data_IF_289669234155
#
_entry.id   IF_289669234155
#
_cell.length_a   1.000
_cell.length_b   1.000
_cell.length_c   1.000
_cell.angle_alpha   90.00
_cell.angle_beta   90.00
_cell.angle_gamma   90.00
#
_symmetry.space_group_name_H-M   'P 1'
#
loop_
_entity.id
_entity.type
_entity.pdbx_description
1 polymer ?
#
# COMPACT_ATOMS: atom_id res chain seq x y z
N UNK A 1 -1.11 -0.19 20.51
CA UNK A 1 0.44 -1.77 20.00
C UNK A 1 0.25 -3.23 20.52
N UNK A 2 0.05 -2.89 21.73
CA UNK A 2 0.36 -4.66 22.80
C UNK A 2 -0.61 -5.97 21.35
N UNK A 3 -1.86 -5.00 21.30
CA UNK A 3 -2.27 -6.05 20.87
C UNK A 3 -2.22 -6.97 19.27
N UNK A 4 -1.40 -5.73 18.48
CA UNK A 4 -0.86 -6.23 17.33
C UNK A 4 0.72 -7.61 17.76
N UNK A 5 1.34 -6.73 18.48
CA UNK A 5 2.81 -7.64 18.89
C UNK A 5 2.51 -9.32 19.37
N UNK A 6 0.85 -9.04 20.38
CA UNK A 6 0.91 -10.53 20.43
C UNK A 6 0.37 -11.43 19.05
N UNK A 7 -0.03 -11.39 17.84
CA UNK A 7 -0.14 -11.85 16.59
C UNK A 7 0.89 -12.35 16.29
N UNK A 8 1.06 -13.40 15.45
CA UNK A 8 1.13 -14.25 14.44
C UNK A 8 1.59 -13.53 13.12
N UNK A 9 0.52 -12.85 12.84
CA UNK A 9 0.68 -11.81 11.53
C UNK A 9 1.41 -10.33 11.92
N UNK A 10 1.69 -10.44 13.10
CA UNK A 10 2.60 -9.22 13.45
C UNK A 10 3.43 -8.13 12.09
N UNK A 11 4.10 -9.13 11.32
CA UNK A 11 5.27 -8.24 10.37
C UNK A 11 4.02 -7.66 9.16
N UNK A 12 2.98 -8.26 8.95
CA UNK A 12 1.98 -7.53 7.85
C UNK A 12 0.75 -6.34 8.40
N UNK A 13 0.67 -6.91 9.33
CA UNK A 13 0.12 -6.04 10.28
C UNK A 13 0.36 -4.27 10.81
N UNK A 14 1.94 -4.81 11.01
CA UNK A 14 3.20 -2.93 11.35
C UNK A 14 3.19 -2.50 9.47
N UNK A 15 3.34 -3.31 8.73
CA UNK A 15 3.40 -2.69 7.47
C UNK A 15 1.92 -2.13 6.95
N UNK A 16 0.74 -2.85 7.23
CA UNK A 16 -0.29 -2.14 6.86
C UNK A 16 -0.54 -0.56 7.74
N UNK A 17 -0.21 -0.99 9.04
CA UNK A 17 -0.77 0.33 9.91
C UNK A 17 0.58 1.69 9.49
N UNK A 18 1.86 0.77 9.22
CA UNK A 18 3.15 2.14 8.62
C UNK A 18 2.17 2.63 7.28
N UNK A 19 1.94 1.92 6.42
CA UNK A 19 1.55 2.37 5.70
C UNK A 19 0.37 3.01 5.82
N UNK A 20 -0.82 2.72 6.26
CA UNK A 20 -1.88 3.83 6.77
C UNK A 20 -1.30 5.23 7.43
N UNK A 21 -0.43 4.97 8.17
CA UNK A 21 -0.18 6.18 9.03
C UNK A 21 0.82 7.13 7.98
N UNK A 22 1.89 6.96 7.22
CA UNK A 22 2.79 7.59 6.29
C UNK A 22 2.14 7.90 4.68
N UNK A 23 1.09 7.12 4.56
CA UNK A 23 0.42 7.42 3.13
C UNK A 23 -0.58 9.20 3.37
N UNK A 24 -0.16 10.16 2.68
CA UNK A 24 -0.83 11.47 2.60
C UNK A 24 -2.16 11.25 1.98
N UNK A 25 -2.51 9.88 1.40
CA UNK A 25 -3.74 10.11 0.53
C UNK A 25 -4.55 8.71 1.59
N UNK A 26 -5.96 8.90 1.49
CA UNK A 26 -7.15 7.53 1.84
C UNK A 26 -6.67 6.30 1.19
N UNK A 27 -5.87 5.70 1.70
CA UNK A 27 -5.74 4.00 1.39
C UNK A 27 -6.99 3.08 1.35
N UNK A 28 -7.18 2.10 -0.20
CA UNK A 28 -8.53 1.31 -0.54
C UNK A 28 -7.94 0.46 -0.29
N UNK A 29 -8.90 -0.65 0.52
CA UNK A 29 -8.81 -1.90 0.45
C UNK A 29 -7.84 -2.46 -0.38
N UNK A 30 -8.44 -2.47 -1.57
CA UNK A 30 -7.54 -3.18 -2.87
C UNK A 30 -6.05 -2.84 -2.60
N UNK A 31 -5.70 -1.06 -2.67
CA UNK A 31 -4.56 -1.06 -2.87
C UNK A 31 -3.59 -1.97 -2.08
N UNK A 32 -4.51 -2.09 -0.36
CA UNK A 32 -3.63 -2.71 0.45
C UNK A 32 -2.99 -4.21 0.61
N UNK A 33 -4.44 -4.60 -0.43
CA UNK A 33 -4.61 -6.43 -0.57
C UNK A 33 -3.28 -6.32 -2.16
N UNK A 34 -3.11 -5.49 -3.17
CA UNK A 34 -2.44 -5.71 -3.68
C UNK A 34 -0.94 -5.57 -3.48
N UNK A 35 -0.68 -4.34 -2.35
CA UNK A 35 0.56 -3.92 -1.73
C UNK A 35 0.93 -5.17 -0.92
N UNK A 36 0.57 -5.63 -0.13
CA UNK A 36 1.28 -7.26 0.52
C UNK A 36 0.74 -8.26 -0.50
N UNK A 37 -0.02 -8.55 -1.32
CA UNK A 37 0.65 -9.00 -2.67
C UNK A 37 1.62 -9.50 -3.09
N UNK A 38 2.36 -7.79 -3.42
CA UNK A 38 3.39 -7.41 -3.98
C UNK A 38 4.29 -7.79 -3.16
N UNK A 39 4.11 -7.38 -2.23
CA UNK A 39 5.14 -7.77 -0.94
C UNK A 39 5.87 -9.22 -0.76
N UNK A 40 5.06 -10.11 -1.04
CA UNK A 40 5.19 -11.25 -0.83
C UNK A 40 5.71 -11.76 -2.17
N UNK A 41 5.65 -10.94 -3.31
CA UNK A 41 5.98 -11.65 -4.24
C UNK A 41 8.27 -11.63 -4.49
N UNK A 42 7.91 -12.97 -4.98
CA UNK A 42 9.32 -13.21 -5.05
C UNK A 42 9.90 -12.42 -6.30
N UNK A 43 11.29 -11.75 -6.73
CA UNK A 43 11.83 -11.81 -7.54
C UNK A 43 11.93 -12.20 -9.16
N UNK A 44 11.58 -13.75 -9.08
CA UNK A 44 11.08 -14.01 -10.32
C UNK A 44 8.99 -13.96 -10.87
N UNK A 45 8.69 -13.37 -9.83
CA UNK A 45 7.52 -13.06 -9.99
C UNK A 45 6.89 -12.15 -10.91
N UNK A 46 6.25 -12.37 -11.58
CA UNK A 46 6.29 -10.87 -13.03
C UNK A 46 4.37 -10.45 -12.86
N UNK A 47 4.22 -11.21 -11.90
CA UNK A 47 2.43 -10.69 -12.19
C UNK A 47 1.90 -10.83 -10.69
N UNK A 48 0.76 -10.17 -10.50
CA UNK A 48 -0.04 -10.42 -8.77
C UNK A 48 -1.19 -11.52 -9.27
N UNK A 49 -1.11 -12.35 -8.58
CA UNK A 49 -2.23 -13.93 -8.78
C UNK A 49 -3.38 -13.34 -8.35
N UNK A 50 -4.60 -13.15 -8.28
CA UNK A 50 -6.02 -13.13 -7.04
C UNK A 50 -6.04 -13.91 -6.56
N UNK A 51 -5.35 -15.08 -6.38
CA UNK A 51 -5.29 -16.02 -5.07
C UNK A 51 -4.39 -15.37 -4.28
N UNK A 52 -3.42 -14.71 -4.68
CA UNK A 52 -2.40 -14.02 -3.83
C UNK A 52 -3.14 -12.44 -2.88
N UNK A 53 -3.88 -12.00 -3.23
CA UNK A 53 -4.74 -11.08 -2.47
C UNK A 53 -5.59 -11.57 -0.98
N UNK A 54 -4.83 -10.75 -0.05
CA UNK A 54 -5.45 -11.45 1.51
C UNK A 54 -6.76 -10.79 1.20
N UNK A 55 -7.63 -11.81 1.83
CA UNK A 55 -9.28 -11.43 2.14
C UNK A 55 -9.18 -10.62 2.92
N UNK A 56 -10.18 -9.34 3.02
CA UNK A 56 -10.57 -8.33 3.94
C UNK A 56 -10.59 -8.63 5.25
N UNK A 57 -11.33 -9.56 5.87
CA UNK A 57 -11.30 -10.05 7.21
C UNK A 57 -10.06 -10.34 7.96
N UNK A 58 -8.90 -11.02 7.22
CA UNK A 58 -7.50 -11.19 7.19
C UNK A 58 -6.77 -10.10 7.49
N UNK A 59 -6.95 -9.16 6.97
CA UNK A 59 -6.09 -7.93 6.83
C UNK A 59 -6.91 -7.16 8.21
N UNK A 60 -7.87 -6.84 8.49
CA UNK A 60 -8.82 -6.96 10.12
C UNK A 60 -8.28 -7.06 11.04
N UNK A 61 -8.22 -8.68 10.90
CA UNK A 61 -7.58 -9.40 12.24
C UNK A 61 -6.59 -9.24 12.09
N UNK A 62 -6.08 -9.09 11.13
CA UNK A 62 -4.34 -8.97 11.20
C UNK A 62 -3.69 -7.75 11.79
N UNK A 63 -4.77 -6.79 11.67
CA UNK A 63 -4.39 -5.59 12.19
C UNK A 63 -4.73 -5.17 13.54
N UNK A 64 -5.46 -6.38 14.64
CA UNK A 64 -5.84 -6.70 15.72
C UNK A 64 -7.53 -5.48 15.68
N UNK A 65 -8.50 -5.30 14.79
CA UNK A 65 -9.14 -4.19 14.69
C UNK A 65 -8.56 -2.92 15.05
N UNK A 66 -7.56 -1.97 14.91
CA UNK A 66 -6.73 -1.35 14.52
C UNK A 66 -7.15 -0.12 13.44
N UNK A 67 -7.65 -1.15 12.26
CA UNK A 67 -8.10 -0.40 11.19
C UNK A 67 -9.71 -0.85 10.95
N UNK A 68 -10.02 0.03 10.09
CA UNK A 68 -11.65 0.05 9.90
C UNK A 68 -11.67 -0.11 8.03
N UNK A 69 -12.39 -0.62 7.72
CA UNK A 69 -12.43 -0.67 6.09
C UNK A 69 -14.43 -0.02 6.10
N UNK A 70 -14.91 1.26 5.70
CA UNK A 70 -15.87 2.09 5.06
C UNK A 70 -16.48 1.35 3.84
N UNK A 71 -17.88 0.31 4.33
CA UNK A 71 -18.16 -0.08 3.72
C UNK A 71 -18.35 0.61 2.11
N UNK A 72 -18.87 1.39 1.87
CA UNK A 72 -19.10 2.53 0.75
C UNK A 72 -18.16 2.62 -0.31
N UNK A 73 -17.09 3.13 0.13
CA UNK A 73 -15.87 3.87 -0.09
C UNK A 73 -14.64 2.84 -0.16
N UNK A 74 -14.83 1.73 0.27
CA UNK A 74 -13.64 0.86 0.89
C UNK A 74 -12.05 1.35 0.95
N UNK A 75 -12.84 2.31 2.21
CA UNK A 75 -11.17 3.45 2.39
C UNK A 75 -11.38 2.38 3.89
N UNK A 76 -10.10 2.70 3.75
CA UNK A 76 -9.00 2.16 5.51
C UNK A 76 -8.49 3.04 6.30
N UNK A 77 -9.11 3.04 7.37
CA UNK A 77 -9.29 4.07 8.15
C UNK A 77 -8.73 3.69 9.86
N UNK A 78 -8.40 4.74 10.46
CA UNK A 78 -7.94 4.32 11.55
C UNK A 78 -9.23 4.34 12.69
N UNK A 79 -9.32 3.04 13.29
CA UNK A 79 -10.47 2.84 14.19
C UNK A 79 -10.97 4.14 14.73
N UNK A 80 -10.11 4.59 15.43
CA UNK A 80 -10.44 6.02 16.54
C UNK A 80 -9.47 7.43 15.45
N UNK A 81 -9.67 8.15 16.12
CA UNK A 81 -9.27 9.87 15.21
C UNK A 81 -7.92 10.04 16.41
N UNK A 82 -8.19 9.63 17.93
CA UNK A 82 -6.69 9.91 18.79
C UNK A 82 -5.61 8.56 18.41
N UNK A 83 -5.94 7.31 17.77
CA UNK A 83 -5.09 6.74 17.32
C UNK A 83 -4.29 7.13 15.97
N UNK A 84 -4.79 7.79 15.02
CA UNK A 84 -4.01 8.77 14.04
C UNK A 84 -3.27 9.76 14.46
N UNK A 85 -3.24 10.59 15.29
CA UNK A 85 -2.96 11.79 16.64
C UNK A 85 -2.05 10.75 17.12
N UNK A 86 -1.86 9.85 17.97
CA UNK A 86 -0.79 9.25 18.06
C UNK A 86 0.37 8.63 17.70
N UNK A 87 -0.32 8.53 16.15
CA UNK A 87 0.72 7.70 15.15
C UNK A 87 1.31 9.17 14.60
N UNK A 88 0.85 10.29 14.32
CA UNK A 88 1.32 11.53 13.76
C UNK A 88 3.02 11.85 14.84
N UNK A 89 2.49 11.34 15.77
CA UNK A 89 3.45 12.10 16.74
C UNK A 89 4.37 10.70 17.34
N UNK A 90 4.18 9.40 17.31
CA UNK A 90 5.19 8.13 17.60
C UNK A 90 5.11 7.54 16.47
N UNK A 91 4.69 7.80 14.84
CA UNK A 91 5.22 7.48 14.19
C UNK A 91 6.70 6.26 13.93
N UNK A 92 7.72 7.23 13.69
CA UNK A 92 8.79 6.65 13.88
C UNK A 92 9.06 5.65 14.61
N UNK A 93 8.72 5.70 15.91
CA UNK A 93 9.17 5.08 17.05
C UNK A 93 8.43 3.58 16.84
N UNK A 94 7.03 3.22 16.24
CA UNK A 94 6.35 2.24 15.55
C UNK A 94 7.00 1.82 14.45
N UNK A 95 7.03 2.78 13.47
CA UNK A 95 7.35 2.22 12.23
C UNK A 95 8.76 2.77 11.28
N UNK A 96 9.80 2.67 12.71
CA UNK A 96 11.18 3.51 11.90
C UNK A 96 11.53 2.50 10.18
N UNK A 97 10.71 1.89 9.89
CA UNK A 97 10.84 1.09 8.31
C UNK A 97 10.17 1.28 7.46
N UNK A 98 8.65 1.82 7.87
CA UNK A 98 7.57 2.12 6.48
C UNK A 98 8.06 2.83 5.21
N UNK A 99 8.50 4.05 5.64
CA UNK A 99 8.71 4.13 4.45
C UNK A 99 9.83 3.39 3.62
N UNK A 100 10.89 2.88 4.02
CA UNK A 100 11.38 2.12 2.97
C UNK A 100 10.86 1.16 2.50
N UNK A 101 9.86 0.30 3.70
CA UNK A 101 8.65 -1.10 3.02
C UNK A 101 8.05 -0.10 1.67
N UNK A 102 7.69 0.89 2.23
CA UNK A 102 7.18 1.78 0.90
C UNK A 102 7.55 1.94 -0.47
N UNK A 103 8.65 2.23 -0.51
CA UNK A 103 9.87 2.45 -1.24
C UNK A 103 9.83 0.86 -2.15
N UNK A 104 10.26 0.14 -1.29
CA UNK A 104 10.17 -1.64 -1.89
C UNK A 104 9.43 -2.04 -2.66
N UNK A 105 8.06 -2.00 -1.73
CA UNK A 105 7.14 -2.42 -2.54
C UNK A 105 6.56 -1.30 -3.68
N UNK A 106 6.73 -0.02 -4.01
CA UNK A 106 6.42 0.82 -5.13
C UNK A 106 7.61 -0.32 -5.93
N UNK A 107 9.06 -0.17 -6.00
CA UNK A 107 9.90 -0.68 -6.82
C UNK A 107 9.31 -1.75 -7.11
N UNK A 108 8.72 -3.06 -6.59
CA UNK A 108 8.60 -4.50 -6.61
C UNK A 108 7.48 -4.44 -7.85
N UNK A 109 6.48 -3.20 -7.16
CA UNK A 109 5.47 -2.91 -8.22
C UNK A 109 5.45 -2.43 -9.91
N UNK A 110 6.98 -1.56 -9.97
CA UNK A 110 6.88 -0.85 -10.84
C UNK A 110 7.63 -2.42 -11.73
N UNK A 111 8.20 -3.15 -11.29
CA UNK A 111 9.27 -4.19 -11.97
C UNK A 111 8.15 -5.43 -12.25
N UNK A 112 6.76 -5.43 -12.17
CA UNK A 112 5.94 -5.94 -12.79
C UNK A 112 5.72 -6.18 -14.52
N UNK A 113 5.66 -7.34 -15.37
CA UNK A 113 5.80 -7.25 -16.58
C UNK A 113 4.69 -6.05 -16.83
N UNK A 114 3.27 -6.18 -16.35
CA UNK A 114 2.36 -4.98 -16.81
C UNK A 114 3.03 -3.45 -17.31
N UNK A 115 3.96 -3.35 -16.72
CA UNK A 115 4.66 -2.16 -16.54
C UNK A 115 6.40 -2.38 -17.38
N UNK A 116 6.68 -3.70 -17.65
CA UNK A 116 7.87 -3.74 -18.28
C UNK A 116 7.88 -3.27 -19.92
N UNK A 117 6.58 -3.55 -20.32
CA UNK A 117 6.29 -2.91 -21.64
C UNK A 117 6.49 -1.92 -22.75
N UNK A 118 7.25 -1.23 -21.71
CA UNK A 118 7.90 0.25 -22.11
C UNK A 118 6.53 1.36 -22.14
N UNK A 119 7.55 2.54 -22.63
CA UNK A 119 6.34 3.69 -22.61
C UNK A 119 5.12 3.25 -23.91
N UNK A 120 4.02 3.70 -22.88
CA UNK A 120 2.75 3.63 -24.23
C UNK A 120 3.43 4.79 -25.17
N UNK A 121 3.22 4.41 -26.63
CA UNK A 121 3.93 5.32 -27.63
C UNK A 121 1.89 5.79 -28.19
N UNK A 122 1.37 5.53 -27.87
CA UNK A 122 -0.06 5.73 -28.43
C UNK A 122 -1.06 5.83 -27.20
N UNK A 123 -2.45 6.79 -27.03
CA UNK A 123 -3.17 6.91 -26.19
C UNK A 123 -3.85 5.69 -26.20
N UNK A 124 -4.64 5.38 -27.19
CA UNK A 124 -4.98 3.49 -27.28
C UNK A 124 -4.20 2.96 -26.65
N UNK A 125 -3.21 2.45 -27.11
CA UNK A 125 -2.03 1.69 -25.96
C UNK A 125 -2.09 2.27 -24.57
N UNK A 126 -2.07 3.28 -24.47
CA UNK A 126 -2.08 3.77 -23.17
C UNK A 126 -3.40 3.20 -22.40
N UNK A 127 -5.27 3.46 -22.70
CA UNK A 127 -5.85 2.91 -22.81
C UNK A 127 -6.52 1.41 -22.58
N UNK A 128 -5.35 1.11 -23.63
CA UNK A 128 -5.28 -0.66 -23.59
C UNK A 128 -5.04 -1.35 -22.36
N UNK A 129 -3.87 -0.59 -21.91
CA UNK A 129 -3.29 -0.62 -20.99
C UNK A 129 -3.86 -1.10 -19.84
N UNK A 130 -4.50 0.40 -19.51
CA UNK A 130 -5.34 0.70 -18.35
C UNK A 130 -6.24 -0.18 -17.86
N UNK A 131 -7.34 -0.62 -19.17
CA UNK A 131 -7.93 -1.79 -19.35
C UNK A 131 -7.70 -2.88 -19.02
N UNK A 132 -6.46 -3.62 -19.24
CA UNK A 132 -5.86 -4.92 -18.97
C UNK A 132 -5.82 -4.44 -17.43
N UNK A 133 -5.10 -3.52 -17.17
CA UNK A 133 -5.30 -3.00 -15.22
C UNK A 133 -6.31 -2.51 -14.84
N UNK A 134 -7.48 -2.90 -15.40
CA UNK A 134 -8.54 -2.17 -15.11
C UNK A 134 -8.95 -3.03 -13.49
N UNK A 135 -8.21 -4.16 -12.93
CA UNK A 135 -8.12 -4.91 -12.30
C UNK A 135 -7.13 -3.89 -10.58
N UNK A 136 -6.13 -3.50 -11.89
CA UNK A 136 -4.74 -2.70 -10.75
C UNK A 136 -5.24 -1.14 -11.29
N UNK A 137 -6.40 -0.75 -10.95
CA UNK A 137 -6.79 1.00 -10.73
C UNK A 137 -5.75 1.19 -10.04
N UNK A 138 -4.24 1.45 -10.21
CA UNK A 138 -3.28 1.84 -9.34
C UNK A 138 -1.76 2.55 -10.11
N UNK A 139 -2.44 2.96 -11.31
CA UNK A 139 -1.25 3.97 -11.66
C UNK A 139 -0.99 5.11 -10.96
N UNK A 140 -2.63 5.59 -10.35
CA UNK A 140 -2.32 6.74 -9.25
C UNK A 140 -2.18 6.30 -7.87
N UNK A 141 -2.44 5.00 -7.65
CA UNK A 141 -2.12 4.21 -6.25
C UNK A 141 -1.06 4.52 -5.66
N UNK A 142 0.07 4.19 -6.74
CA UNK A 142 1.50 4.63 -6.10
C UNK A 142 1.58 5.53 -5.81
N UNK A 143 1.23 6.77 -6.53
CA UNK A 143 1.21 8.03 -6.01
C UNK A 143 0.93 8.16 -4.24
N UNK A 144 -0.29 7.68 -4.23
CA UNK A 144 -0.52 7.72 -2.86
C UNK A 144 0.10 6.77 -1.70
N UNK A 145 1.10 6.08 -2.36
CA UNK A 145 2.23 5.24 -1.23
C UNK A 145 3.17 6.47 -1.23
N UNK A 146 3.93 7.13 -2.89
CA UNK A 146 4.99 7.74 -2.95
C UNK A 146 4.98 9.28 -1.84
N UNK A 147 3.67 9.72 -1.92
CA UNK A 147 3.22 10.83 -0.91
C UNK A 147 3.52 10.62 0.76
N UNK A 148 4.81 10.40 0.93
CA UNK A 148 5.79 10.26 2.52
C UNK A 148 5.35 11.78 3.21
N UNK A 149 4.31 11.17 4.26
CA UNK A 149 4.20 12.89 5.25
C UNK A 149 5.93 12.52 5.62
N UNK A 150 6.55 13.64 5.05
CA UNK A 150 7.94 14.09 6.04
C UNK A 150 8.63 15.32 5.74
N UNK A 151 9.58 15.74 6.42
CA UNK A 151 9.65 17.11 6.77
C UNK A 151 11.09 17.37 6.05
N UNK A 152 11.25 16.44 5.24
CA UNK A 152 12.76 16.67 4.40
C UNK A 152 12.65 15.89 2.67
N UNK A 153 11.01 15.47 2.57
CA UNK A 153 11.20 14.66 1.16
C UNK A 153 10.95 16.01 0.15
N UNK A 154 12.61 16.06 -0.28
CA UNK A 154 13.07 16.73 -1.53
C UNK A 154 12.52 16.28 -2.80
N UNK A 155 11.42 17.30 -3.51
CA UNK A 155 10.58 16.97 -4.84
C UNK A 155 11.44 16.32 -5.53
N UNK A 156 12.32 15.63 -5.59
CA UNK A 156 12.20 15.33 -6.82
C UNK A 156 11.88 13.92 -7.64
N UNK A 157 10.89 13.96 -8.87
CA UNK A 157 10.80 13.29 -9.94
C UNK A 157 9.92 14.20 -10.44
N UNK A 158 10.52 14.41 -12.14
CA UNK A 158 9.85 15.38 -13.48
C UNK A 158 9.98 16.56 -13.26
N UNK A 159 10.89 17.32 -14.30
CA UNK A 159 10.91 18.00 -15.10
C UNK A 159 10.92 17.30 -16.12
#
# INVERSE_FOLDING_TARGET
MDRVQKQYTKPVALRILGWRVYAVRALLLRQVQHAVAVDELKLSDRSISAKSLMRQSVIVNACAGMIRIDGESNIISLVHKTTQEYFDQSGPKHFPQAQWDIAITCLKYLSLKVFSEGHCSTDELYERRLRKTHYLSMPLGVWAIISLKGPNTVCMIWH
#
